data_IF_924083740518
#
_entry.id   IF_924083740518
#
_cell.length_a   1.000
_cell.length_b   1.000
_cell.length_c   1.000
_cell.angle_alpha   90.00
_cell.angle_beta   90.00
_cell.angle_gamma   90.00
#
_symmetry.space_group_name_H-M   'P 1'
#
loop_
_entity.id
_entity.type
_entity.pdbx_description
1 polymer ?
#
# COMPACT_ATOMS: atom_id res chain seq x y z
N UNK A 1 16.96 -31.49 10.58
CA UNK A 1 16.71 -30.36 10.35
C UNK A 1 15.93 -30.69 9.31
N UNK A 2 14.78 -30.17 9.45
CA UNK A 2 13.55 -30.22 8.48
C UNK A 2 14.10 -29.58 7.03
N UNK A 3 14.26 -29.98 5.82
CA UNK A 3 14.05 -29.05 4.17
C UNK A 3 13.18 -28.90 4.33
N UNK A 4 12.64 -27.71 4.93
CA UNK A 4 11.28 -26.49 4.62
C UNK A 4 12.12 -26.12 3.12
N UNK A 5 10.95 -26.57 2.26
CA UNK A 5 11.28 -26.63 0.77
C UNK A 5 10.77 -25.33 0.50
N UNK A 6 10.60 -24.34 -0.23
CA UNK A 6 10.13 -23.14 -0.46
C UNK A 6 9.12 -23.57 -2.06
N UNK A 7 7.39 -23.89 -1.55
CA UNK A 7 6.97 -23.49 -2.23
C UNK A 7 6.38 -22.40 -3.47
N UNK A 8 7.02 -22.07 -4.28
CA UNK A 8 7.22 -20.70 -5.51
C UNK A 8 5.72 -20.73 -6.53
N UNK A 9 5.14 -19.72 -6.66
CA UNK A 9 4.18 -19.47 -7.57
C UNK A 9 4.53 -18.16 -8.23
N UNK A 10 4.59 -18.22 -9.37
CA UNK A 10 4.98 -17.57 -10.47
C UNK A 10 4.17 -16.92 -11.63
N UNK A 11 3.86 -15.35 -11.31
CA UNK A 11 2.93 -15.09 -12.17
C UNK A 11 3.29 -13.98 -12.78
N UNK A 12 3.28 -14.04 -14.17
CA UNK A 12 3.90 -13.24 -15.49
C UNK A 12 3.04 -13.76 -16.56
N UNK A 13 2.09 -12.86 -17.70
CA UNK A 13 1.68 -12.99 -18.65
C UNK A 13 3.25 -12.97 -19.63
N UNK A 14 4.01 -13.04 -19.96
CA UNK A 14 5.13 -13.27 -20.67
C UNK A 14 5.91 -14.34 -20.82
N UNK A 15 5.09 -15.43 -21.86
CA UNK A 15 5.53 -16.78 -21.90
C UNK A 15 7.44 -17.07 -21.57
N UNK A 16 7.84 -15.93 -22.37
CA UNK A 16 9.73 -16.01 -22.12
C UNK A 16 10.30 -15.38 -21.18
N UNK A 17 9.14 -14.67 -19.93
CA UNK A 17 9.71 -14.51 -18.66
C UNK A 17 9.63 -15.88 -17.85
N UNK A 18 8.61 -16.14 -18.07
CA UNK A 18 8.39 -17.37 -17.30
C UNK A 18 9.60 -18.62 -17.73
N UNK A 19 9.56 -18.70 -18.84
CA UNK A 19 10.70 -19.90 -19.59
C UNK A 19 11.80 -19.27 -18.76
N UNK A 20 12.55 -18.07 -18.74
CA UNK A 20 13.63 -17.67 -17.97
C UNK A 20 13.53 -17.83 -16.76
N UNK A 21 12.80 -17.16 -15.84
CA UNK A 21 12.69 -17.43 -14.20
C UNK A 21 12.87 -19.05 -13.82
N UNK A 22 12.12 -19.83 -14.48
CA UNK A 22 12.10 -21.55 -14.45
C UNK A 22 13.69 -22.08 -14.83
N UNK A 23 14.47 -21.39 -15.94
CA UNK A 23 15.91 -21.25 -16.02
C UNK A 23 16.77 -21.14 -15.07
N UNK A 24 16.20 -19.90 -14.26
CA UNK A 24 17.19 -19.52 -13.18
C UNK A 24 17.07 -20.24 -11.65
N UNK A 25 15.59 -20.77 -11.52
CA UNK A 25 15.30 -21.99 -10.76
C UNK A 25 16.01 -22.48 -10.79
N UNK A 26 16.51 -23.67 -11.66
CA UNK A 26 17.29 -24.98 -11.91
C UNK A 26 18.58 -24.86 -11.07
N UNK A 27 18.30 -26.24 -10.32
CA UNK A 27 19.53 -26.46 -9.01
C UNK A 27 19.33 -25.96 -7.88
N UNK A 28 18.48 -24.63 -7.70
CA UNK A 28 18.07 -24.68 -6.14
C UNK A 28 16.84 -25.65 -5.78
N UNK A 29 17.45 -26.84 -5.15
CA UNK A 29 16.87 -28.02 -4.49
C UNK A 29 16.19 -27.37 -3.22
N UNK A 30 16.07 -26.26 -2.22
CA UNK A 30 15.24 -25.95 -1.59
C UNK A 30 14.04 -24.81 -2.18
N UNK A 31 14.20 -24.63 -3.35
CA UNK A 31 13.02 -24.03 -3.81
C UNK A 31 11.91 -24.78 -4.85
N UNK A 32 10.63 -25.03 -4.94
CA UNK A 32 10.03 -25.90 -6.00
C UNK A 32 8.49 -24.77 -6.22
N UNK A 33 8.75 -25.02 -7.93
CA UNK A 33 7.91 -24.45 -8.35
C UNK A 33 6.40 -25.21 -8.75
N UNK A 34 5.53 -24.93 -7.96
CA UNK A 34 4.52 -25.71 -7.42
C UNK A 34 3.31 -24.87 -8.52
N UNK A 35 3.53 -23.81 -9.65
CA UNK A 35 2.46 -22.99 -10.14
C UNK A 35 2.77 -21.96 -11.27
N UNK A 36 2.18 -21.99 -12.32
CA UNK A 36 2.43 -20.90 -13.40
C UNK A 36 1.09 -20.02 -13.89
N UNK A 37 1.19 -18.41 -13.11
CA UNK A 37 0.18 -17.82 -13.93
C UNK A 37 0.14 -17.05 -15.04
N UNK A 38 -0.61 -16.76 -15.76
CA UNK A 38 -0.23 -15.31 -17.02
C UNK A 38 -1.06 -14.21 -16.55
N UNK A 39 -1.19 -14.25 -15.36
CA UNK A 39 -2.50 -13.08 -15.14
C UNK A 39 -2.74 -13.14 -13.96
N UNK A 40 -3.07 -12.04 -13.63
CA UNK A 40 -3.35 -11.64 -11.81
C UNK A 40 -4.66 -12.33 -11.37
N UNK A 41 -5.82 -12.62 -11.84
CA UNK A 41 -6.72 -12.85 -11.90
C UNK A 41 -6.27 -14.61 -11.34
N UNK A 42 -5.52 -14.94 -12.86
CA UNK A 42 -5.12 -16.70 -12.74
C UNK A 42 -4.45 -16.88 -11.51
N UNK A 43 -3.66 -15.88 -11.01
CA UNK A 43 -2.05 -15.68 -9.98
C UNK A 43 -3.08 -15.79 -8.82
N UNK A 44 -4.58 -15.27 -8.27
CA UNK A 44 -5.26 -15.34 -7.22
C UNK A 44 -5.73 -16.21 -7.00
N UNK A 45 -6.04 -17.34 -7.83
CA UNK A 45 -7.01 -18.95 -7.96
C UNK A 45 -6.04 -19.39 -7.71
N UNK A 46 -4.71 -19.79 -7.99
CA UNK A 46 -3.40 -20.54 -8.14
C UNK A 46 -3.22 -19.93 -6.72
N UNK A 47 -2.93 -19.37 -6.02
CA UNK A 47 -2.49 -19.11 -4.72
C UNK A 47 -3.26 -19.24 -4.03
N UNK A 48 -4.55 -19.60 -3.40
CA UNK A 48 -5.91 -19.50 -2.85
C UNK A 48 -5.65 -21.17 -3.04
N UNK A 49 -5.55 -21.65 -4.17
CA UNK A 49 -5.87 -23.48 -4.48
C UNK A 49 -4.04 -24.33 -4.09
N UNK A 50 -3.01 -23.32 -4.31
CA UNK A 50 -1.72 -24.05 -4.21
C UNK A 50 -1.19 -23.64 -2.74
N UNK A 51 -1.62 -22.34 -2.57
CA UNK A 51 -0.94 -22.08 -0.97
C UNK A 51 0.67 -22.11 -0.89
N UNK A 52 1.25 -20.68 -2.24
CA UNK A 52 2.67 -21.34 -2.34
C UNK A 52 3.06 -20.20 -0.64
N UNK A 53 4.28 -20.67 -0.34
CA UNK A 53 4.95 -19.82 0.32
C UNK A 53 5.27 -18.35 -0.04
N UNK A 54 5.99 -18.34 -1.61
CA UNK A 54 6.05 -17.09 -2.27
C UNK A 54 5.47 -17.04 -3.65
N UNK A 55 5.18 -15.82 -3.84
CA UNK A 55 4.53 -15.83 -5.49
C UNK A 55 5.59 -14.82 -5.79
N UNK A 56 6.45 -14.95 -6.48
CA UNK A 56 6.72 -14.02 -7.82
C UNK A 56 5.88 -13.31 -8.41
N UNK A 57 5.50 -12.14 -8.59
CA UNK A 57 4.34 -10.92 -9.47
C UNK A 57 4.58 -9.80 -10.06
N UNK A 58 4.61 -10.05 -11.45
CA UNK A 58 4.82 -9.30 -12.15
C UNK A 58 3.68 -8.60 -12.13
N UNK A 59 3.96 -6.98 -12.13
CA UNK A 59 3.34 -5.97 -12.33
C UNK A 59 1.96 -5.17 -13.31
N UNK A 60 2.78 -5.72 -14.59
CA UNK A 60 2.10 -5.67 -16.07
C UNK A 60 1.75 -6.67 -16.59
N UNK A 61 0.41 -7.13 -16.48
CA UNK A 61 -0.29 -7.90 -16.59
C UNK A 61 -1.79 -7.58 -17.44
N UNK A 62 -2.64 -7.82 -18.48
CA UNK A 62 -3.30 -7.27 -19.05
C UNK A 62 -4.34 -7.70 -18.33
N UNK A 63 -5.16 -8.51 -17.88
CA UNK A 63 -6.64 -8.66 -17.16
C UNK A 63 -6.32 -8.17 -16.04
N UNK A 64 -5.13 -8.03 -14.93
CA UNK A 64 -5.36 -7.49 -13.76
C UNK A 64 -4.06 -7.26 -13.60
N UNK A 65 -3.56 -5.93 -13.39
CA UNK A 65 -2.23 -5.57 -12.35
C UNK A 65 -2.21 -6.45 -11.18
N UNK A 66 -0.34 -6.46 -11.31
CA UNK A 66 -0.14 -7.40 -10.13
C UNK A 66 -0.22 -6.36 -9.13
N UNK A 67 -0.08 -5.22 -8.96
CA UNK A 67 -1.05 -4.86 -7.44
C UNK A 67 -2.09 -4.91 -7.11
N UNK A 68 -3.09 -5.24 -7.81
CA UNK A 68 -4.57 -5.79 -7.36
C UNK A 68 -4.50 -6.90 -6.97
N UNK A 69 -3.61 -8.04 -7.77
CA UNK A 69 -3.80 -9.23 -7.43
C UNK A 69 -3.03 -9.61 -6.13
N UNK A 70 -1.57 -8.97 -6.12
CA UNK A 70 -1.39 -8.95 -4.52
C UNK A 70 -2.14 -8.43 -3.46
N UNK A 71 -2.82 -7.56 -3.30
CA UNK A 71 -4.24 -7.12 -2.65
C UNK A 71 -4.96 -8.18 -2.28
N UNK A 72 -5.52 -8.83 -3.27
CA UNK A 72 -6.31 -9.67 -3.11
C UNK A 72 -5.78 -11.01 -2.36
N UNK A 73 -4.57 -11.51 -2.65
CA UNK A 73 -3.51 -12.86 -2.40
C UNK A 73 -3.49 -12.30 -0.98
N UNK A 74 -2.91 -11.02 -0.58
CA UNK A 74 -2.96 -10.84 1.01
C UNK A 74 -3.33 -10.90 1.91
N UNK A 75 -4.93 -10.08 1.00
CA UNK A 75 -5.68 -10.43 1.79
C UNK A 75 -6.45 -11.21 2.72
N UNK A 76 -6.56 -12.30 1.52
CA UNK A 76 -7.32 -13.95 1.61
C UNK A 76 -6.45 -14.68 2.37
N UNK A 77 -4.96 -14.59 1.92
CA UNK A 77 -3.98 -15.16 2.36
C UNK A 77 -2.61 -14.66 2.84
N UNK A 78 -2.73 -14.41 4.10
CA UNK A 78 -1.68 -12.94 5.03
C UNK A 78 -0.14 -13.72 5.28
N UNK A 79 -0.40 -15.37 5.11
CA UNK A 79 0.97 -15.77 5.08
C UNK A 79 1.48 -15.90 3.84
N UNK A 80 1.08 -16.05 2.28
CA UNK A 80 1.75 -15.87 1.42
C UNK A 80 2.67 -14.52 1.55
N UNK A 81 4.07 -14.71 0.79
CA UNK A 81 4.76 -13.52 0.91
C UNK A 81 4.41 -13.42 -0.51
N UNK A 82 3.97 -12.03 -1.52
CA UNK A 82 4.51 -11.72 -2.88
C UNK A 82 5.76 -10.57 -2.62
N UNK A 83 6.86 -11.60 -3.83
CA UNK A 83 7.75 -10.84 -4.01
C UNK A 83 7.76 -10.11 -5.37
N UNK A 84 7.22 -8.83 -6.09
CA UNK A 84 7.14 -7.91 -7.12
C UNK A 84 8.26 -8.22 -7.92
N UNK A 85 8.09 -8.53 -9.15
CA UNK A 85 9.43 -8.47 -10.48
C UNK A 85 8.91 -7.10 -11.17
N UNK A 86 9.85 -6.33 -11.16
CA UNK A 86 9.32 -5.09 -12.40
C UNK A 86 10.74 -5.13 -13.65
N UNK A 87 10.42 -4.20 -14.77
CA UNK A 87 11.17 -4.01 -15.53
C UNK A 87 11.90 -2.60 -15.22
N UNK A 88 11.25 -2.04 -14.52
CA UNK A 88 11.56 -0.77 -14.21
C UNK A 88 11.68 0.35 -12.74
N UNK A 89 12.72 0.50 -12.01
CA UNK A 89 12.93 1.29 -10.89
C UNK A 89 11.74 2.42 -11.18
N UNK A 90 10.65 2.00 -11.43
CA UNK A 90 9.53 2.83 -11.09
C UNK A 90 8.98 3.19 -9.50
N UNK A 91 9.12 4.03 -8.76
CA UNK A 91 9.29 4.10 -7.52
C UNK A 91 7.77 4.53 -7.25
N UNK A 92 6.81 4.66 -7.96
CA UNK A 92 5.34 4.91 -7.50
C UNK A 92 4.77 3.68 -8.03
N UNK A 93 5.33 2.83 -8.81
CA UNK A 93 4.25 0.88 -9.02
C UNK A 93 4.57 0.48 -7.86
N UNK A 94 6.16 0.67 -7.10
CA UNK A 94 6.86 -0.41 -6.32
C UNK A 94 6.05 0.05 -5.19
N UNK A 95 6.20 1.41 -5.02
CA UNK A 95 5.20 2.11 -3.84
C UNK A 95 3.60 1.60 -3.29
N UNK A 96 3.45 1.50 -4.16
CA UNK A 96 1.56 0.73 -4.68
C UNK A 96 1.56 -0.22 -4.51
N UNK A 97 2.67 -1.69 -5.03
CA UNK A 97 2.47 -2.95 -4.60
C UNK A 97 3.22 -3.17 -2.83
N UNK A 98 3.86 -2.19 -2.35
CA UNK A 98 4.22 -2.42 -1.18
C UNK A 98 2.66 -1.94 0.11
N UNK A 99 1.86 -1.29 -0.18
CA UNK A 99 0.62 -0.68 0.11
C UNK A 99 -0.31 -1.55 -0.25
N UNK A 100 -0.19 -2.29 -1.02
CA UNK A 100 -1.12 -3.36 -1.44
C UNK A 100 -0.48 -5.09 -0.54
N UNK A 101 0.65 -4.68 0.22
CA UNK A 101 1.44 -5.77 1.08
C UNK A 101 2.15 -6.86 0.50
N UNK A 102 2.85 -6.39 -0.60
CA UNK A 102 4.36 -6.87 -1.21
C UNK A 102 5.66 -6.70 0.05
N UNK A 103 6.34 -8.24 0.34
CA UNK A 103 7.42 -8.04 1.15
C UNK A 103 8.26 -7.66 0.76
N UNK A 104 8.62 -7.33 -1.01
CA UNK A 104 10.04 -6.67 -1.13
C UNK A 104 9.53 -6.85 -3.11
N UNK A 105 10.44 -6.26 -3.41
CA UNK A 105 10.62 -6.38 -4.88
C UNK A 105 11.75 -6.61 -5.88
N UNK A 106 12.12 -7.01 -6.87
CA UNK A 106 13.08 -7.46 -7.66
C UNK A 106 13.09 -7.18 -9.09
N UNK A 107 14.30 -6.02 -9.33
CA UNK A 107 14.40 -6.05 -11.19
C UNK A 107 14.36 -7.21 -11.78
N UNK A 108 13.58 -7.19 -12.72
CA UNK A 108 13.45 -8.49 -13.94
C UNK A 108 15.22 -9.05 -14.29
N UNK A 109 16.21 -7.73 -14.59
CA UNK A 109 17.26 -8.27 -14.61
C UNK A 109 18.22 -8.73 -13.47
N UNK A 110 17.81 -8.92 -12.65
CA UNK A 110 18.50 -9.66 -11.78
C UNK A 110 19.55 -10.82 -11.31
N UNK A 111 20.48 -10.95 -11.40
CA UNK A 111 21.21 -11.78 -11.25
C UNK A 111 20.49 -13.37 -10.69
N UNK A 112 20.72 -14.56 -10.84
CA UNK A 112 20.31 -15.97 -10.90
C UNK A 112 20.22 -15.98 -9.21
N UNK A 113 21.68 -15.09 -8.02
CA UNK A 113 21.87 -15.22 -7.01
C UNK A 113 20.83 -14.45 -6.45
N UNK A 114 21.01 -13.19 -6.84
CA UNK A 114 19.93 -11.96 -5.99
C UNK A 114 18.42 -12.47 -6.13
N UNK A 115 17.41 -12.98 -7.23
CA UNK A 115 16.85 -13.69 -7.08
C UNK A 115 16.34 -14.62 -6.01
N UNK A 116 17.32 -15.79 -5.89
CA UNK A 116 17.36 -16.91 -4.74
C UNK A 116 17.40 -16.27 -3.84
N UNK A 117 17.87 -15.66 -3.46
CA UNK A 117 18.32 -14.59 -2.20
C UNK A 117 17.08 -13.90 -1.50
N UNK A 118 16.45 -13.64 -2.79
CA UNK A 118 15.15 -12.44 -2.27
C UNK A 118 14.06 -13.48 -2.15
N UNK A 119 13.86 -14.55 -2.86
CA UNK A 119 12.81 -15.56 -2.29
C UNK A 119 12.82 -16.07 -1.03
N UNK A 120 14.13 -16.87 -0.87
CA UNK A 120 14.56 -16.91 0.58
C UNK A 120 14.33 -16.20 1.64
N UNK A 121 14.67 -15.10 1.49
CA UNK A 121 14.38 -14.03 2.62
C UNK A 121 13.03 -13.75 2.55
N UNK A 122 12.16 -13.18 1.82
CA UNK A 122 10.74 -12.57 1.96
C UNK A 122 10.07 -14.38 2.54
N UNK A 123 9.94 -15.25 2.32
CA UNK A 123 9.50 -16.59 2.37
C UNK A 123 10.10 -16.97 4.16
N UNK A 124 11.37 -16.62 4.44
CA UNK A 124 11.44 -16.73 5.98
C UNK A 124 11.29 -15.30 6.98
N UNK A 125 9.93 -14.38 6.09
CA UNK A 125 9.34 -13.42 6.71
C UNK A 125 9.99 -11.85 6.74
N UNK A 126 11.04 -11.91 5.98
CA UNK A 126 11.95 -10.29 5.89
C UNK A 126 11.00 -9.64 4.85
N UNK A 127 11.77 -8.35 4.96
CA UNK A 127 10.93 -7.55 3.86
C UNK A 127 12.45 -7.01 3.17
N UNK A 128 11.90 -7.32 1.79
CA UNK A 128 13.17 -6.12 1.07
C UNK A 128 12.99 -5.10 0.40
N UNK A 129 13.48 -4.00 0.60
CA UNK A 129 13.34 -2.61 0.37
C UNK A 129 14.66 -1.60 -0.48
N UNK A 130 14.27 -1.28 -1.35
CA UNK A 130 15.34 -0.08 -1.30
C UNK A 130 15.55 0.72 -0.64
N UNK A 131 16.65 1.51 -0.37
CA UNK A 131 16.91 2.70 0.47
C UNK A 131 15.61 3.80 0.07
N UNK A 132 15.46 4.08 -1.25
CA UNK A 132 14.67 4.78 -1.91
C UNK A 132 13.07 4.42 -1.20
N UNK A 133 12.80 3.37 -1.52
CA UNK A 133 11.49 2.84 -1.29
C UNK A 133 11.17 2.84 -0.10
N UNK A 134 12.44 2.41 1.17
CA UNK A 134 12.38 3.25 2.65
C UNK A 134 12.01 4.00 3.30
N UNK A 135 13.06 4.97 2.40
CA UNK A 135 12.61 6.61 2.67
C UNK A 135 11.30 6.73 2.17
N UNK A 136 10.64 6.76 1.17
CA UNK A 136 9.30 6.82 0.65
C UNK A 136 8.44 6.33 1.51
N UNK A 137 8.28 5.10 2.31
CA UNK A 137 7.63 4.50 3.03
C UNK A 137 7.59 5.39 4.60
N UNK A 138 8.81 5.79 4.63
CA UNK A 138 9.03 6.45 6.23
C UNK A 138 8.28 8.15 5.91
N UNK A 139 8.37 8.64 4.90
CA UNK A 139 7.52 10.16 4.00
C UNK A 139 6.09 9.76 4.44
N UNK A 140 5.76 8.80 4.09
CA UNK A 140 4.34 8.42 3.42
C UNK A 140 3.51 8.00 5.82
N UNK A 141 4.22 7.48 6.40
CA UNK A 141 3.85 6.98 7.19
C UNK A 141 3.67 8.45 8.18
N UNK A 142 4.97 8.93 8.44
CA UNK A 142 5.15 10.61 8.86
C UNK A 142 3.70 11.55 8.27
N UNK A 143 3.26 11.46 6.71
CA UNK A 143 2.15 12.17 6.27
C UNK A 143 1.13 11.46 7.36
N UNK A 144 0.68 10.18 7.15
CA UNK A 144 0.05 9.62 8.25
C UNK A 144 -0.53 10.03 9.26
N UNK A 145 0.94 10.18 10.00
CA UNK A 145 0.97 10.35 11.64
C UNK A 145 0.49 12.12 11.54
N UNK A 146 1.32 13.04 10.21
CA UNK A 146 0.13 14.18 10.90
C UNK A 146 -0.67 14.22 10.10
N UNK A 147 -1.70 13.44 9.61
CA UNK A 147 -3.16 13.17 9.04
C UNK A 147 -4.44 12.36 10.69
N UNK A 148 -3.58 13.09 11.91
CA UNK A 148 -4.65 12.10 12.27
C UNK A 148 -6.03 12.52 12.94
N UNK A 149 -6.38 13.59 11.53
CA UNK A 149 -7.70 13.72 11.45
C UNK A 149 -8.51 13.68 10.85
N UNK A 150 -8.19 12.90 9.91
CA UNK A 150 -9.07 11.91 8.35
C UNK A 150 -9.32 10.72 9.30
N UNK A 151 -8.81 10.33 10.12
CA UNK A 151 -9.45 9.18 10.73
C UNK A 151 -9.89 9.44 12.00
N UNK A 152 -9.64 10.26 12.82
CA UNK A 152 -10.47 10.70 13.66
C UNK A 152 -11.70 11.85 13.76
N UNK A 153 -12.27 11.57 12.40
CA UNK A 153 -13.58 12.10 11.96
C UNK A 153 -14.08 11.97 10.39
N UNK A 154 -14.14 10.43 10.42
CA UNK A 154 -14.79 9.72 9.77
C UNK A 154 -15.85 10.44 8.73
N UNK A 155 -16.86 10.89 9.51
CA UNK A 155 -18.23 11.66 8.79
C UNK A 155 -17.81 13.01 8.25
N UNK A 156 -16.17 13.77 8.07
CA UNK A 156 -16.29 14.60 7.65
C UNK A 156 -15.58 14.55 6.38
N UNK A 157 -16.13 15.63 5.18
CA UNK A 157 -15.47 15.78 4.10
C UNK A 157 -14.53 16.01 4.32
N UNK A 158 -13.14 16.44 3.26
CA UNK A 158 -11.73 16.76 3.42
C UNK A 158 -11.89 18.31 3.47
N UNK A 159 -12.75 18.87 2.67
CA UNK A 159 -13.21 20.16 2.62
C UNK A 159 -13.55 20.76 4.18
N UNK A 160 -14.87 19.93 4.52
CA UNK A 160 -15.19 19.89 6.32
C UNK A 160 -13.98 19.76 7.28
N UNK A 161 -13.22 19.38 7.38
CA UNK A 161 -11.90 18.91 7.71
C UNK A 161 -10.60 19.96 7.35
N UNK A 162 -10.63 20.67 6.58
CA UNK A 162 -9.69 21.70 6.35
C UNK A 162 -9.98 22.96 7.18
N UNK A 163 -11.11 22.87 7.06
CA UNK A 163 -12.04 24.03 7.72
C UNK A 163 -11.77 23.66 9.37
N UNK A 164 -12.15 22.86 9.95
CA UNK A 164 -11.81 22.63 11.09
C UNK A 164 -10.45 22.27 11.64
N UNK A 165 -9.63 22.17 11.17
CA UNK A 165 -8.53 22.38 11.12
C UNK A 165 -7.98 24.09 11.44
N UNK A 166 -8.67 24.42 10.42
CA UNK A 166 -8.41 26.10 10.81
C UNK A 166 -9.17 26.49 12.15
N UNK A 167 -9.96 26.21 12.04
CA UNK A 167 -10.73 26.49 13.53
C UNK A 167 -9.84 26.00 14.83
N UNK A 168 -9.34 24.97 14.76
CA UNK A 168 -8.72 24.35 16.24
C UNK A 168 -7.00 25.33 15.82
N UNK A 169 -6.64 25.92 15.06
CA UNK A 169 -5.75 26.81 14.81
C UNK A 169 -6.37 28.80 15.05
N UNK A 170 -7.78 28.54 15.42
CA UNK A 170 -7.80 29.75 15.96
C UNK A 170 -8.53 30.57 15.18
N UNK A 171 -8.75 30.54 13.99
CA UNK A 171 -9.08 31.36 12.54
C UNK A 171 -10.27 31.52 12.41
N UNK A 172 -10.28 32.97 12.48
CA UNK A 172 -11.89 33.37 12.45
C UNK A 172 -12.73 33.09 10.86
N UNK A 173 -13.47 33.08 10.72
CA UNK A 173 -14.93 32.50 9.34
C UNK A 173 -13.86 33.57 8.33
N UNK A 174 -13.25 34.40 8.51
CA UNK A 174 -12.74 35.40 7.19
C UNK A 174 -11.59 35.20 7.17
N UNK A 175 -10.45 34.97 7.84
CA UNK A 175 -9.11 34.11 7.58
C UNK A 175 -9.22 32.63 7.07
N UNK A 176 -10.40 32.14 7.74
CA UNK A 176 -10.67 30.99 6.99
C UNK A 176 -10.92 31.08 5.37
N UNK A 177 -11.61 31.78 5.32
CA UNK A 177 -12.24 32.34 3.95
C UNK A 177 -11.09 32.80 3.31
N UNK A 178 -10.47 33.84 3.65
CA UNK A 178 -9.03 34.04 2.75
C UNK A 178 -8.24 32.89 2.00
N UNK A 179 -7.86 31.90 3.26
CA UNK A 179 -6.74 30.94 3.16
C UNK A 179 -7.14 30.03 2.27
N UNK A 180 -8.45 29.88 2.14
CA UNK A 180 -9.07 28.45 1.44
C UNK A 180 -9.81 29.04 0.02
N UNK A 181 -9.15 30.73 -0.07
CA UNK A 181 -10.45 31.49 -1.23
C UNK A 181 -11.66 31.07 -1.39
N UNK A 182 -12.33 30.86 -0.33
CA UNK A 182 -14.07 30.86 0.00
C UNK A 182 -14.51 32.07 0.02
N UNK A 183 -16.03 32.10 0.38
CA UNK A 183 -16.71 33.09 0.55
C UNK A 183 -16.83 32.89 2.17
N UNK A 184 -16.96 34.03 3.10
CA UNK A 184 -17.72 33.56 4.27
C UNK A 184 -18.80 33.31 4.85
N UNK A 185 -19.90 33.49 3.42
CA UNK A 185 -20.81 32.62 3.47
C UNK A 185 -21.08 31.51 3.35
N UNK A 186 -20.16 30.84 2.57
CA UNK A 186 -19.42 29.36 2.25
C UNK A 186 -18.74 28.62 3.57
N UNK A 187 -18.18 29.46 4.28
CA UNK A 187 -17.17 28.76 5.89
C UNK A 187 -18.56 28.80 6.68
N UNK A 188 -19.28 29.49 6.23
CA UNK A 188 -19.83 29.24 7.86
C UNK A 188 -21.10 27.80 7.90
N UNK A 189 -21.41 28.14 6.30
CA UNK A 189 -22.31 27.13 5.76
C UNK A 189 -21.33 25.57 6.59
N UNK A 190 -20.05 25.37 5.72
CA UNK A 190 -19.14 24.60 6.37
C UNK A 190 -19.38 24.29 8.07
N UNK A 191 -18.87 25.55 8.43
CA UNK A 191 -18.99 25.30 10.27
C UNK A 191 -20.33 24.67 10.74
N UNK A 192 -21.16 25.06 10.35
CA UNK A 192 -22.73 24.79 10.29
C UNK A 192 -23.18 22.86 9.93
N UNK A 193 -22.44 22.61 8.93
CA UNK A 193 -22.04 21.08 8.63
C UNK A 193 -21.05 20.40 9.37
N UNK A 194 -20.02 20.75 9.85
CA UNK A 194 -18.86 20.34 10.64
C UNK A 194 -20.08 20.26 12.13
N UNK A 195 -20.53 21.09 12.76
CA UNK A 195 -21.02 20.82 14.10
C UNK A 195 -22.18 20.17 14.19
N UNK A 196 -23.45 19.54 13.10
CA UNK A 196 -24.07 19.19 12.92
C UNK A 196 -23.51 17.54 12.72
N UNK A 197 -22.48 17.44 11.64
CA UNK A 197 -21.96 15.86 11.83
C UNK A 197 -20.83 15.84 13.50
N UNK A 198 -20.48 16.25 13.62
CA UNK A 198 -19.88 16.51 15.02
C UNK A 198 -20.57 16.27 16.43
N UNK A 199 -21.89 16.31 16.26
CA UNK A 199 -23.00 16.59 16.94
C UNK A 199 -22.38 17.69 18.15
N UNK A 200 -21.86 18.19 18.05
CA UNK A 200 -21.70 19.16 19.17
C UNK A 200 -22.40 20.86 18.67
N UNK A 201 -22.64 21.52 19.93
CA UNK A 201 -23.55 22.33 20.22
C UNK A 201 -22.51 23.76 20.05
N UNK A 202 -21.41 24.23 19.99
CA UNK A 202 -21.22 25.36 19.48
C UNK A 202 -19.85 25.25 19.08
N UNK A 203 -18.76 26.67 18.19
CA UNK A 203 -17.35 26.34 18.23
C UNK A 203 -16.29 26.01 18.96
N UNK A 204 -16.70 26.39 20.38
CA UNK A 204 -15.46 25.94 21.03
C UNK A 204 -15.26 24.59 21.64
N UNK A 205 -16.49 23.63 21.45
CA UNK A 205 -16.89 21.97 21.53
C UNK A 205 -15.77 21.60 20.41
N UNK A 206 -16.40 22.18 19.51
CA UNK A 206 -15.89 21.60 17.99
C UNK A 206 -14.39 22.21 18.01
N UNK A 207 -13.41 22.98 18.73
CA UNK A 207 -12.23 23.17 19.09
C UNK A 207 -11.80 22.24 19.22
N UNK A 208 -12.59 22.23 21.01
CA UNK A 208 -11.65 21.53 22.19
C UNK A 208 -11.82 19.59 21.57
N UNK A 209 -12.77 18.83 20.61
CA UNK A 209 -12.85 18.00 19.92
C UNK A 209 -11.71 18.18 18.90
N UNK A 210 -11.75 19.04 17.97
CA UNK A 210 -10.57 18.95 17.07
C UNK A 210 -8.84 18.93 17.51
N UNK A 211 -9.15 19.98 18.60
CA UNK A 211 -7.27 19.22 19.21
C UNK A 211 -7.24 18.08 20.19
N UNK A 212 -8.25 17.77 20.90
CA UNK A 212 -7.78 16.17 21.18
C UNK A 212 -7.68 14.88 20.28
N UNK A 213 -8.17 15.02 19.31
CA UNK A 213 -7.86 14.68 18.07
C UNK A 213 -6.54 14.74 17.25
N UNK A 214 -5.78 16.00 17.97
CA UNK A 214 -4.69 16.04 17.33
C UNK A 214 -4.36 16.76 15.99
N UNK A 215 -5.90 17.78 16.23
CA UNK A 215 -5.85 18.67 15.16
C UNK A 215 -5.51 19.87 15.53
N UNK A 216 -4.72 21.27 14.71
CA UNK A 216 -4.49 22.63 15.21
C UNK A 216 -3.27 22.62 15.82
N UNK A 217 -2.47 22.06 16.06
CA UNK A 217 -1.27 21.89 16.62
C UNK A 217 0.23 22.37 15.81
#
# INVERSE_FOLDING_TARGET
MENNTIHLLIADDSQAALTGLKALLKGAADIQLVGEAHGGGEAIRLAERLQPDVVLMDLHMPDMNGIEATRQIVHTSPHIAVLVLTMYDDDDSVFAAMQAGARGYLLKGASKKEMLRAIRDVASGAAIFSPAIARRMMSYFNQLRNQPAAHAFPELTQRELEVLTLMAQHHSNQEIAQSLSLSPKTVRNYTSNIFAKLQVVDRAEAIIRARDAGLGQ
#
